data_IF_357925786583
#
_entry.id   IF_357925786583
#
_cell.length_a   1.000
_cell.length_b   1.000
_cell.length_c   1.000
_cell.angle_alpha   90.00
_cell.angle_beta   90.00
_cell.angle_gamma   90.00
#
_symmetry.space_group_name_H-M   'P 1'
#
loop_
_entity.id
_entity.type
_entity.pdbx_description
1 polymer ?
#
# COMPACT_ATOMS: atom_id res chain seq x y z
N UNK A 1 -19.78 9.99 19.36
CA UNK A 1 -18.25 8.69 18.91
C UNK A 1 -17.81 9.32 17.56
N UNK A 2 -16.58 9.68 17.29
CA UNK A 2 -16.30 10.55 16.48
C UNK A 2 -14.78 10.93 16.98
N UNK A 3 -13.94 10.23 17.20
CA UNK A 3 -12.16 10.00 17.04
C UNK A 3 -11.61 8.52 16.65
N UNK A 4 -12.27 7.74 16.52
CA UNK A 4 -11.33 6.72 15.36
C UNK A 4 -11.60 6.57 14.09
N UNK A 5 -12.74 6.40 13.50
CA UNK A 5 -12.96 6.63 11.97
C UNK A 5 -11.80 8.02 11.52
N UNK A 6 -11.40 8.88 12.24
CA UNK A 6 -11.00 10.38 11.74
C UNK A 6 -9.68 9.74 11.89
N UNK A 7 -8.80 9.05 12.81
CA UNK A 7 -7.42 8.76 12.98
C UNK A 7 -7.42 7.88 12.03
N UNK A 8 -7.97 6.87 11.91
CA UNK A 8 -7.65 6.15 10.61
C UNK A 8 -7.17 6.84 9.11
N UNK A 9 -8.25 7.35 9.49
CA UNK A 9 -8.18 8.12 7.87
C UNK A 9 -7.43 9.08 7.81
N UNK A 10 -6.55 9.62 9.05
CA UNK A 10 -5.55 10.86 9.50
C UNK A 10 -4.42 9.86 8.83
N UNK A 11 -4.28 8.67 9.33
CA UNK A 11 -3.08 7.81 9.10
C UNK A 11 -2.65 7.65 7.45
N UNK A 12 -4.10 6.68 6.72
CA UNK A 12 -3.35 6.64 5.65
C UNK A 12 -3.47 7.75 4.82
N UNK A 13 -4.05 9.00 5.07
CA UNK A 13 -4.01 10.40 4.34
C UNK A 13 -2.35 10.85 4.44
N UNK A 14 -1.87 10.36 5.76
CA UNK A 14 -0.31 10.43 5.71
C UNK A 14 0.36 9.81 4.95
N UNK A 15 0.20 8.44 4.67
CA UNK A 15 0.83 7.49 4.01
C UNK A 15 0.89 7.86 2.84
N UNK A 16 -0.38 8.05 2.10
CA UNK A 16 -0.48 8.39 0.68
C UNK A 16 0.60 9.91 0.20
N UNK A 17 0.58 10.78 1.33
CA UNK A 17 1.70 11.85 0.88
C UNK A 17 2.91 11.34 1.03
N UNK A 18 3.00 10.44 1.96
CA UNK A 18 4.54 10.19 1.64
C UNK A 18 5.02 9.18 1.12
N UNK A 19 3.89 8.12 0.22
CA UNK A 19 4.08 7.26 -1.13
C UNK A 19 4.13 8.40 -2.24
N UNK A 20 3.91 9.52 -2.84
CA UNK A 20 3.66 10.22 -3.51
C UNK A 20 5.17 10.88 -3.73
N UNK A 21 5.47 10.97 -2.41
CA UNK A 21 6.87 11.96 -2.42
C UNK A 21 7.65 10.80 -2.44
N UNK A 22 7.42 9.19 -1.39
CA UNK A 22 8.76 8.51 -2.21
C UNK A 22 8.53 8.33 -3.72
N UNK A 23 7.65 7.64 -4.36
CA UNK A 23 7.28 7.74 -5.91
C UNK A 23 8.02 8.64 -6.31
N UNK A 24 8.29 9.94 -6.35
CA UNK A 24 8.60 11.21 -7.47
C UNK A 24 10.14 10.64 -7.36
N UNK A 25 11.06 10.60 -6.02
CA UNK A 25 11.96 10.36 -5.80
C UNK A 25 12.60 9.26 -6.44
N UNK A 26 11.68 7.86 -6.37
CA UNK A 26 11.75 7.03 -7.07
C UNK A 26 11.90 7.16 -8.83
N UNK A 27 11.17 7.51 -9.00
CA UNK A 27 11.42 7.75 -10.27
C UNK A 27 12.30 8.61 -11.29
N UNK A 28 12.79 10.36 -10.43
CA UNK A 28 13.48 10.66 -10.65
C UNK A 28 14.93 10.50 -10.37
N UNK A 29 15.20 9.40 -9.79
CA UNK A 29 16.41 7.97 -9.82
C UNK A 29 16.70 7.40 -10.78
N UNK A 30 15.40 7.38 -11.20
CA UNK A 30 14.70 6.13 -12.74
C UNK A 30 14.95 4.56 -11.81
N UNK A 31 14.63 4.64 -10.65
CA UNK A 31 14.09 3.27 -9.74
C UNK A 31 12.75 2.98 -10.27
N UNK A 32 12.49 1.76 -10.63
CA UNK A 32 11.41 1.02 -10.33
C UNK A 32 11.15 0.77 -9.08
N UNK A 33 9.89 0.94 -8.32
CA UNK A 33 10.04 0.15 -6.99
C UNK A 33 8.85 -1.18 -7.15
N UNK A 34 9.04 -2.85 -6.95
CA UNK A 34 8.06 -3.77 -7.34
C UNK A 34 7.76 -4.23 -5.60
N UNK A 35 6.33 -4.14 -5.06
CA UNK A 35 6.07 -4.37 -3.66
C UNK A 35 4.99 -6.03 -3.95
N UNK A 36 5.86 -6.78 -3.32
CA UNK A 36 5.15 -8.11 -3.54
C UNK A 36 4.48 -8.49 -2.06
N UNK A 37 3.43 -8.37 -2.12
CA UNK A 37 2.44 -8.69 -1.08
C UNK A 37 1.71 -10.17 -1.11
N UNK A 38 1.67 -10.95 -0.27
CA UNK A 38 0.96 -12.31 -0.17
C UNK A 38 0.60 -12.80 0.94
N UNK A 39 0.49 -14.15 1.15
CA UNK A 39 0.09 -14.22 2.65
C UNK A 39 1.43 -14.79 3.05
N UNK A 40 1.66 -15.35 4.51
CA UNK A 40 2.75 -16.12 4.70
C UNK A 40 2.95 -17.41 4.59
N UNK A 41 4.67 -17.88 3.99
CA UNK A 41 4.82 -18.96 3.67
C UNK A 41 4.73 -19.21 2.27
N UNK A 42 4.05 -18.01 1.11
CA UNK A 42 3.96 -18.28 -0.61
C UNK A 42 4.68 -18.39 -1.05
N UNK A 43 6.33 -18.39 -0.35
CA UNK A 43 7.51 -17.96 -0.79
C UNK A 43 7.92 -16.90 -1.83
N UNK A 44 7.15 -15.94 -1.26
CA UNK A 44 8.17 -14.56 -1.41
C UNK A 44 9.37 -14.46 -1.27
N UNK A 45 10.12 -14.97 -0.41
CA UNK A 45 11.41 -15.22 0.05
C UNK A 45 12.68 -15.49 -1.14
N UNK A 46 11.45 -16.55 -1.59
CA UNK A 46 12.46 -17.84 -2.79
C UNK A 46 12.34 -17.90 -4.01
N UNK A 47 11.30 -16.74 -4.35
CA UNK A 47 11.28 -16.59 -5.46
C UNK A 47 11.98 -15.59 -5.48
N UNK A 48 12.09 -14.15 -4.49
CA UNK A 48 12.92 -12.70 -5.11
C UNK A 48 13.99 -13.21 -4.87
N UNK A 49 14.95 -13.95 -4.27
CA UNK A 49 16.29 -14.52 -4.21
C UNK A 49 16.22 -15.45 -5.41
N UNK A 50 15.79 -16.27 -5.86
CA UNK A 50 16.11 -16.68 -7.68
C UNK A 50 15.63 -15.22 -8.37
N UNK A 51 14.89 -13.94 -8.57
CA UNK A 51 14.56 -12.99 -9.40
C UNK A 51 15.87 -12.09 -9.29
N UNK A 52 16.46 -11.64 -8.01
CA UNK A 52 17.54 -10.83 -7.64
C UNK A 52 18.57 -11.84 -8.64
N UNK A 53 19.02 -13.31 -8.22
CA UNK A 53 19.97 -13.90 -8.43
C UNK A 53 20.53 -13.60 -10.48
N UNK A 54 18.70 -13.90 -10.75
CA UNK A 54 18.70 -13.66 -12.14
C UNK A 54 19.27 -12.11 -12.70
N UNK A 55 18.63 -11.18 -12.03
CA UNK A 55 18.84 -9.61 -12.49
C UNK A 55 20.34 -9.81 -12.34
N UNK A 56 20.61 -9.68 -11.62
CA UNK A 56 22.66 -9.50 -11.24
C UNK A 56 23.29 -10.32 -12.33
N UNK A 57 22.95 -11.43 -12.19
CA UNK A 57 23.65 -12.31 -13.25
C UNK A 57 23.33 -11.70 -14.96
N UNK A 58 22.14 -11.05 -15.05
CA UNK A 58 21.83 -10.44 -16.15
C UNK A 58 22.71 -8.83 -16.43
N UNK A 59 23.18 -8.09 -15.27
CA UNK A 59 23.27 -7.28 -15.56
C UNK A 59 22.93 -5.60 -14.87
N UNK A 60 21.51 -6.44 -14.32
CA UNK A 60 20.46 -5.00 -14.05
C UNK A 60 20.71 -5.14 -12.84
N UNK A 61 21.25 -3.83 -12.16
CA UNK A 61 21.17 -2.66 -10.58
C UNK A 61 19.70 -3.51 -10.24
N UNK A 62 19.54 -3.97 -9.10
CA UNK A 62 18.77 -4.73 -8.44
C UNK A 62 19.19 -4.40 -6.88
N UNK A 63 18.36 -3.96 -5.81
CA UNK A 63 18.33 -3.92 -4.49
C UNK A 63 16.65 -4.53 -3.93
N UNK A 64 16.91 -4.74 -2.77
CA UNK A 64 15.47 -5.73 -1.76
C UNK A 64 15.74 -4.95 -0.61
N UNK A 65 14.17 -4.26 -0.37
CA UNK A 65 13.93 -4.40 1.18
C UNK A 65 12.95 -5.56 1.34
N UNK A 66 13.52 -6.22 2.68
CA UNK A 66 12.27 -7.29 3.28
C UNK A 66 11.90 -6.62 4.49
N UNK A 67 10.76 -7.08 4.80
CA UNK A 67 10.10 -6.66 6.16
C UNK A 67 9.57 -7.98 6.43
N UNK A 68 9.92 -7.74 8.02
CA UNK A 68 8.77 -8.57 8.79
C UNK A 68 8.73 -7.70 10.13
N UNK A 69 8.05 -9.00 11.37
CA UNK A 69 7.87 -8.70 12.62
C UNK A 69 8.73 -9.05 12.98
N UNK A 70 9.37 -10.01 12.83
CA UNK A 70 10.83 -10.17 13.49
C UNK A 70 11.78 -10.91 13.00
N UNK A 71 13.27 -11.41 13.07
CA UNK A 71 14.66 -11.12 12.97
C UNK A 71 15.02 -10.90 11.58
N UNK A 72 15.96 -11.11 11.20
CA UNK A 72 17.00 -11.07 9.66
C UNK A 72 16.86 -12.13 8.65
N UNK A 73 16.30 -12.89 8.92
CA UNK A 73 16.75 -14.27 8.03
C UNK A 73 16.15 -13.70 6.85
N UNK A 74 15.16 -13.61 6.21
CA UNK A 74 15.18 -13.06 4.56
C UNK A 74 15.89 -12.45 4.24
N UNK A 75 16.36 -11.37 5.01
CA UNK A 75 17.63 -10.17 4.31
C UNK A 75 18.65 -11.20 4.25
N UNK A 76 18.83 -11.97 5.24
CA UNK A 76 20.61 -12.99 5.54
C UNK A 76 20.22 -14.03 3.74
N UNK A 77 18.93 -14.32 3.64
CA UNK A 77 19.14 -15.31 2.60
C UNK A 77 19.25 -14.39 1.06
N UNK A 78 18.22 -13.19 1.07
CA UNK A 78 18.28 -12.45 0.15
C UNK A 78 19.75 -11.96 -0.61
N UNK A 79 20.56 -11.53 0.65
CA UNK A 79 21.66 -11.45 0.19
C UNK A 79 22.75 -12.11 -0.26
N UNK A 80 22.11 -13.22 -0.40
CA UNK A 80 22.88 -14.89 -1.15
C UNK A 80 22.81 -14.60 -3.04
N UNK A 81 21.98 -13.98 -3.06
CA UNK A 81 21.84 -13.26 -4.50
C UNK A 81 22.77 -12.35 -5.16
N UNK A 82 23.71 -11.47 -4.19
CA UNK A 82 24.67 -10.70 -4.89
C UNK A 82 24.15 -9.59 -4.49
N UNK A 83 22.77 -9.22 -4.70
CA UNK A 83 21.99 -7.47 -5.15
C UNK A 83 22.31 -7.10 -2.84
N UNK A 84 22.16 -6.13 -3.29
CA UNK A 84 22.08 -4.98 -1.46
C UNK A 84 20.67 -5.23 -1.36
N UNK A 85 20.73 -5.94 -0.06
CA UNK A 85 19.88 -5.94 0.70
C UNK A 85 19.15 -5.58 2.03
N UNK A 86 18.10 -4.82 2.41
CA UNK A 86 18.08 -3.75 4.02
C UNK A 86 16.71 -4.71 4.00
N UNK A 87 17.13 -5.48 5.94
CA UNK A 87 16.18 -5.41 6.47
C UNK A 87 15.27 -4.27 6.96
N UNK A 88 13.54 -4.36 7.17
CA UNK A 88 12.86 -3.64 8.31
C UNK A 88 12.48 -4.57 9.17
N UNK A 89 12.21 -4.21 10.42
CA UNK A 89 11.67 -4.78 11.40
C UNK A 89 10.10 -3.56 11.66
N UNK A 90 9.29 -3.94 11.65
CA UNK A 90 8.00 -4.05 11.33
C UNK A 90 7.58 -3.46 13.25
N UNK A 91 8.23 -3.85 14.43
CA UNK A 91 8.04 -3.58 15.62
C UNK A 91 6.29 -3.59 15.85
N UNK A 92 5.91 -4.51 15.29
CA UNK A 92 4.30 -4.94 15.74
C UNK A 92 3.11 -5.24 14.53
N UNK A 93 3.93 -4.29 13.13
CA UNK A 93 2.57 -3.65 12.74
C UNK A 93 2.75 -4.99 11.22
N UNK A 94 1.98 -5.48 11.08
CA UNK A 94 1.45 -6.40 9.90
C UNK A 94 1.25 -5.89 8.27
N UNK A 95 2.36 -4.70 8.01
CA UNK A 95 2.46 -4.25 6.82
C UNK A 95 3.48 -3.15 7.29
N UNK A 96 3.69 -2.71 5.42
CA UNK A 96 4.14 -1.64 5.77
C UNK A 96 4.36 -0.02 5.29
N UNK A 97 4.71 0.80 5.84
CA UNK A 97 4.03 2.34 5.43
C UNK A 97 5.20 3.00 4.75
N UNK A 98 4.61 3.60 3.54
CA UNK A 98 6.13 4.60 2.76
C UNK A 98 6.63 5.07 3.05
N UNK A 99 6.19 6.12 4.85
CA UNK A 99 7.52 6.37 5.25
C UNK A 99 8.57 5.43 5.92
N UNK A 100 8.05 4.77 6.35
CA UNK A 100 9.19 3.57 6.94
C UNK A 100 10.22 3.06 6.05
N UNK A 101 9.51 2.63 4.73
CA UNK A 101 10.46 2.63 3.80
C UNK A 101 11.41 3.57 3.25
N UNK A 102 10.64 4.71 2.94
CA UNK A 102 11.32 5.77 2.71
C UNK A 102 12.92 5.97 3.88
N UNK A 103 12.65 6.34 4.97
CA UNK A 103 13.63 6.20 6.28
C UNK A 103 14.73 4.90 5.92
N UNK A 104 14.07 4.10 5.40
CA UNK A 104 15.05 3.00 5.09
C UNK A 104 15.93 3.04 3.80
N UNK A 105 15.54 3.59 2.99
CA UNK A 105 16.04 4.01 1.62
C UNK A 105 17.42 4.72 1.32
N UNK A 106 16.76 6.18 2.32
CA UNK A 106 17.95 7.30 2.82
C UNK A 106 18.93 6.79 3.11
N UNK A 107 19.99 7.92 2.16
CA UNK A 107 21.76 6.80 2.47
C UNK A 107 21.99 5.41 1.93
N UNK A 108 21.08 4.61 1.74
CA UNK A 108 21.24 3.34 1.76
C UNK A 108 21.52 2.50 -0.07
N UNK A 109 20.23 3.47 -0.78
CA UNK A 109 19.90 2.28 -1.62
C UNK A 109 21.10 3.09 -2.80
N UNK A 110 21.90 2.69 -3.45
CA UNK A 110 22.35 2.27 -4.42
C UNK A 110 22.27 3.76 -5.67
N UNK A 111 22.65 4.70 -6.06
CA UNK A 111 22.35 5.63 -7.15
C UNK A 111 21.88 4.82 -8.45
N UNK A 112 22.66 4.25 -8.83
CA UNK A 112 22.21 2.65 -9.90
C UNK A 112 21.14 1.90 -10.02
N UNK A 113 20.79 2.03 -8.20
CA UNK A 113 19.37 1.15 -8.73
C UNK A 113 18.34 1.08 -9.47
N UNK A 114 18.24 0.38 -10.70
CA UNK A 114 17.15 -0.13 -11.84
C UNK A 114 15.94 -0.32 -11.34
N UNK A 115 16.13 -1.88 -10.56
CA UNK A 115 14.99 -2.21 -9.60
C UNK A 115 14.85 -2.37 -8.52
N UNK A 116 14.03 -2.01 -7.55
CA UNK A 116 14.13 -1.86 -6.25
C UNK A 116 12.75 -2.69 -5.75
N UNK A 117 13.24 -4.14 -5.39
CA UNK A 117 12.25 -5.14 -4.82
C UNK A 117 11.66 -4.47 -3.51
N UNK A 118 10.52 -4.83 -3.01
CA UNK A 118 10.40 -4.39 -1.59
C UNK A 118 9.06 -6.00 -1.19
N UNK A 119 9.81 -6.73 -0.26
CA UNK A 119 9.12 -7.89 0.26
C UNK A 119 8.16 -7.42 1.25
N UNK A 120 7.23 -7.33 1.05
CA UNK A 120 6.42 -6.90 2.09
C UNK A 120 5.89 -7.79 2.91
N UNK A 121 5.62 -7.64 4.11
CA UNK A 121 5.26 -8.66 5.39
C UNK A 121 4.16 -9.50 5.07
N UNK A 122 4.20 -10.64 5.41
CA UNK A 122 3.02 -12.03 4.95
C UNK A 122 1.55 -11.87 5.69
N UNK A 123 1.05 -10.31 4.84
CA UNK A 123 -0.35 -10.23 4.92
C UNK A 123 -1.49 -10.20 3.41
N UNK A 124 -2.63 -10.46 3.46
CA UNK A 124 -3.16 -9.98 2.44
C UNK A 124 -4.15 -9.14 2.43
N UNK A 125 -4.33 -8.89 3.72
CA UNK A 125 -5.33 -7.94 4.19
C UNK A 125 -4.90 -6.30 4.41
N UNK A 126 -3.88 -6.43 5.64
CA UNK A 126 -3.12 -4.94 6.24
C UNK A 126 -2.87 -4.11 5.09
N UNK A 127 -1.44 -5.09 3.97
CA UNK A 127 -0.67 -4.29 2.68
C UNK A 127 -1.33 -3.80 1.70
N UNK A 128 -2.86 -4.33 1.64
CA UNK A 128 -3.43 -3.75 0.67
C UNK A 128 -3.86 -1.76 0.68
N UNK A 129 -4.36 -1.98 1.46
CA UNK A 129 -4.31 -0.50 2.09
C UNK A 129 -3.30 0.65 2.12
N UNK A 130 -2.47 0.36 2.09
CA UNK A 130 -0.76 1.24 2.35
C UNK A 130 -0.11 1.24 1.02
N UNK A 131 -0.35 2.35 -0.08
CA UNK A 131 0.12 2.69 -1.17
C UNK A 131 1.33 3.13 -0.50
N UNK A 132 3.09 2.07 -1.26
CA UNK A 132 4.35 2.66 -0.83
C UNK A 132 5.04 3.31 -1.83
N UNK A 133 4.11 3.57 -2.78
CA UNK A 133 4.76 4.41 -4.01
C UNK A 133 5.36 4.02 -5.19
N UNK A 134 5.09 1.99 -4.92
CA UNK A 134 5.32 1.53 -6.07
C UNK A 134 5.41 1.56 -7.49
N UNK A 135 5.95 1.15 -8.08
CA UNK A 135 5.67 1.06 -9.62
C UNK A 135 5.01 0.50 -9.96
N UNK A 136 5.37 -1.01 -9.25
CA UNK A 136 4.33 -2.15 -9.53
C UNK A 136 3.78 -3.31 -8.17
N UNK A 137 2.47 -3.19 -8.05
CA UNK A 137 2.19 -4.27 -7.11
C UNK A 137 1.84 -5.90 -7.31
N UNK A 138 2.63 -6.73 -6.86
CA UNK A 138 2.75 -7.98 -7.07
C UNK A 138 2.15 -8.66 -6.50
N UNK A 139 0.52 -9.30 -6.39
CA UNK A 139 0.00 -10.12 -5.06
C UNK A 139 0.10 -11.78 -5.52
N UNK A 140 0.86 -12.18 -4.80
CA UNK A 140 1.55 -13.82 -4.63
C UNK A 140 0.44 -15.12 -4.32
N UNK A 141 -0.16 -15.81 -4.73
CA UNK A 141 -0.76 -17.11 -4.12
C UNK A 141 -0.10 -18.33 -4.26
N UNK A 142 0.34 -18.85 -3.24
CA UNK A 142 0.74 -20.04 -3.67
C UNK A 142 -0.31 -20.99 -3.97
N UNK A 143 0.18 -22.28 -4.58
CA UNK A 143 -0.60 -23.39 -4.60
C UNK A 143 -0.99 -23.85 -3.74
N UNK A 144 -0.53 -24.01 -2.84
CA UNK A 144 -0.67 -24.66 -1.17
C UNK A 144 -2.02 -24.04 -0.69
N UNK A 145 -2.12 -22.95 -1.47
CA UNK A 145 -3.24 -22.05 -0.56
C UNK A 145 -4.52 -22.26 -0.44
N UNK A 146 -5.42 -22.86 -1.76
CA UNK A 146 -6.18 -22.68 -2.17
C UNK A 146 -6.72 -21.51 -3.34
N UNK A 147 -7.48 -22.29 -3.86
CA UNK A 147 -8.04 -21.57 -5.23
C UNK A 147 -8.77 -20.08 -5.14
N UNK A 148 -10.03 -20.38 -3.89
CA UNK A 148 -10.81 -19.36 -3.40
C UNK A 148 -9.92 -17.86 -3.31
N UNK A 149 -8.75 -17.71 -3.17
CA UNK A 149 -8.09 -16.64 -2.35
C UNK A 149 -8.31 -15.35 -2.95
N UNK A 150 -8.31 -15.41 -4.44
CA UNK A 150 -8.91 -14.00 -5.37
C UNK A 150 -10.08 -13.26 -4.84
N UNK A 151 -10.90 -14.18 -4.36
CA UNK A 151 -12.40 -13.51 -3.73
C UNK A 151 -12.45 -13.53 -2.28
N UNK A 152 -11.56 -14.24 -1.50
CA UNK A 152 -11.51 -14.22 -0.46
C UNK A 152 -10.72 -12.49 -0.04
N UNK A 153 -9.74 -12.35 -0.66
CA UNK A 153 -9.14 -11.04 -0.28
C UNK A 153 -9.20 -10.01 -1.54
N UNK A 154 -9.95 -9.75 -2.06
CA UNK A 154 -10.20 -8.78 -3.10
C UNK A 154 -9.28 -7.50 -3.23
N UNK A 155 -9.32 -6.11 -1.85
CA UNK A 155 -8.38 -6.03 -2.25
C UNK A 155 -6.81 -5.94 -2.77
N UNK A 156 -6.43 -7.21 -2.28
CA UNK A 156 -4.89 -7.21 -2.65
C UNK A 156 -4.84 -7.59 -3.92
N UNK A 157 -5.44 -8.41 -4.30
CA UNK A 157 -6.18 -9.09 -5.70
C UNK A 157 -6.51 -7.68 -6.86
N UNK A 158 -7.84 -7.22 -6.29
CA UNK A 158 -7.64 -6.47 -7.28
C UNK A 158 -7.22 -4.41 -7.42
N UNK A 159 -6.06 -4.77 -6.60
CA UNK A 159 -5.49 -3.48 -6.70
C UNK A 159 -4.00 -4.14 -7.21
N UNK A 160 -3.61 -5.57 -7.41
CA UNK A 160 -2.34 -6.03 -8.10
C UNK A 160 -2.62 -5.29 -9.48
N UNK A 161 -1.19 -4.97 -10.25
CA UNK A 161 -1.37 -4.95 -11.46
C UNK A 161 -0.96 -6.40 -12.14
N UNK A 162 -0.20 -7.16 -11.22
CA UNK A 162 0.07 -8.69 -11.38
C UNK A 162 -0.36 -9.75 -10.67
N UNK A 163 -0.96 -10.92 -10.74
CA UNK A 163 -0.87 -11.92 -9.93
C UNK A 163 0.31 -12.94 -10.45
N UNK A 164 1.25 -13.51 -9.25
CA UNK A 164 1.96 -14.75 -9.97
C UNK A 164 1.48 -16.04 -8.57
N UNK A 165 1.39 -16.86 -9.13
CA UNK A 165 0.70 -17.94 -8.66
C UNK A 165 2.28 -18.78 -8.09
N UNK A 166 2.57 -19.00 -7.18
CA UNK A 166 3.87 -19.95 -6.58
C UNK A 166 3.72 -21.16 -6.53
N UNK A 167 5.04 -21.73 -6.27
CA UNK A 167 5.21 -22.93 -6.09
C UNK A 167 4.14 -24.21 -7.02
N UNK A 168 3.92 -23.80 -8.46
CA UNK A 168 3.30 -24.07 -9.81
C UNK A 168 3.82 -26.17 -9.27
N UNK A 169 5.15 -26.24 -9.16
CA UNK A 169 5.83 -27.73 -8.94
C UNK A 169 4.99 -28.49 -8.06
N UNK A 170 3.88 -28.06 -7.06
CA UNK A 170 3.18 -29.21 -6.06
C UNK A 170 1.82 -28.76 -6.54
N UNK A 171 1.33 -28.26 -7.60
CA UNK A 171 -0.09 -28.23 -8.00
C UNK A 171 -1.11 -29.30 -8.43
N UNK A 172 -0.23 -30.42 -9.18
CA UNK A 172 -0.89 -31.77 -9.03
C UNK A 172 -0.89 -32.50 -7.59
N UNK A 173 0.27 -32.71 -6.53
CA UNK A 173 0.22 -32.63 -5.15
C UNK A 173 -0.55 -32.67 -4.04
N UNK A 174 -1.10 -31.09 -4.52
CA UNK A 174 -2.49 -30.64 -3.93
C UNK A 174 -3.53 -30.45 -4.53
N UNK A 175 -4.01 -31.06 -6.17
CA UNK A 175 -4.75 -31.06 -6.56
C UNK A 175 -5.53 -29.58 -6.90
N UNK A 176 -4.79 -28.85 -7.13
CA UNK A 176 -4.80 -27.35 -7.51
C UNK A 176 -5.32 -27.28 -8.60
N UNK A 177 -7.06 -26.55 -8.49
CA UNK A 177 -8.01 -25.92 -9.56
C UNK A 177 -7.53 -24.80 -10.48
N UNK A 178 -6.10 -25.24 -10.78
CA UNK A 178 -6.06 -23.73 -12.27
C UNK A 178 -7.29 -23.05 -12.43
N UNK A 179 -8.28 -23.51 -12.62
CA UNK A 179 -9.32 -23.01 -14.40
C UNK A 179 -9.96 -21.73 -12.73
N UNK A 180 -10.40 -22.36 -12.02
CA UNK A 180 -11.21 -22.03 -10.94
C UNK A 180 -10.53 -20.50 -10.15
N UNK A 181 -9.22 -20.69 -9.59
CA UNK A 181 -7.99 -19.70 -9.16
C UNK A 181 -8.05 -18.38 -10.21
N UNK A 182 -8.36 -18.79 -11.75
CA UNK A 182 -7.90 -17.57 -12.74
C UNK A 182 -9.09 -17.03 -12.42
N UNK A 183 -10.41 -18.08 -12.59
CA UNK A 183 -12.05 -17.19 -12.99
C UNK A 183 -11.91 -16.47 -11.48
N UNK A 184 -11.98 -16.66 -10.37
CA UNK A 184 -11.69 -16.01 -8.74
C UNK A 184 -10.53 -14.69 -9.30
N UNK A 185 -9.60 -14.85 -10.04
CA UNK A 185 -8.52 -13.57 -10.24
C UNK A 185 -9.67 -12.76 -11.24
N UNK A 186 -9.95 -13.13 -12.63
CA UNK A 186 -10.75 -12.40 -13.49
C UNK A 186 -11.81 -11.79 -12.82
N UNK A 187 -12.61 -12.39 -12.34
CA UNK A 187 -13.92 -11.65 -11.33
C UNK A 187 -13.62 -10.44 -10.47
N UNK A 188 -11.76 -10.56 -9.52
CA UNK A 188 -11.89 -9.38 -9.13
C UNK A 188 -11.28 -8.23 -9.56
N UNK A 189 -10.43 -8.98 -10.73
CA UNK A 189 -9.58 -8.03 -11.06
C UNK A 189 -9.23 -8.39 -12.72
N UNK A 190 -10.20 -8.05 -13.80
CA UNK A 190 -10.63 -8.51 -14.71
C UNK A 190 -8.99 -7.98 -16.00
N UNK A 191 -8.80 -8.91 -16.62
CA UNK A 191 -7.66 -8.31 -17.57
C UNK A 191 -6.56 -8.48 -16.96
N UNK A 192 -6.33 -8.56 -15.52
CA UNK A 192 -4.59 -8.60 -15.26
C UNK A 192 -3.83 -9.99 -15.16
N UNK A 193 -2.63 -9.35 -15.87
CA UNK A 193 -2.14 -10.88 -16.60
C UNK A 193 -1.43 -11.68 -15.02
N UNK A 194 -1.47 -12.93 -15.17
CA UNK A 194 -1.09 -14.22 -14.26
C UNK A 194 0.04 -14.95 -14.86
N UNK A 195 0.99 -15.01 -14.05
CA UNK A 195 2.33 -15.57 -14.25
C UNK A 195 2.22 -17.49 -13.20
N UNK A 196 2.51 -18.14 -13.57
CA UNK A 196 3.26 -19.32 -12.76
C UNK A 196 4.50 -19.28 -12.96
N UNK A 197 4.88 -19.54 -11.83
CA UNK A 197 6.05 -19.96 -10.67
C UNK A 197 6.36 -20.68 -9.97
N UNK A 198 7.58 -21.53 -10.22
CA UNK A 198 8.60 -22.00 -8.61
C UNK A 198 9.68 -21.96 -8.84
N UNK A 199 9.99 -21.43 -7.93
CA UNK A 199 11.78 -20.89 -7.82
C UNK A 199 12.30 -22.35 -7.50
N UNK A 200 11.76 -23.55 -7.20
CA UNK A 200 12.47 -24.83 -7.12
C UNK A 200 13.13 -24.68 -8.52
N UNK A 201 12.03 -25.42 -9.43
CA UNK A 201 12.28 -25.02 -10.81
C UNK A 201 12.80 -24.59 -11.70
N UNK A 202 12.50 -23.05 -11.52
CA UNK A 202 12.75 -21.99 -12.05
C UNK A 202 11.89 -21.60 -13.10
N UNK A 203 10.82 -22.21 -13.12
CA UNK A 203 9.58 -22.08 -13.80
C UNK A 203 9.21 -21.18 -13.63
N UNK A 204 8.76 -19.90 -15.01
CA UNK A 204 7.81 -18.49 -15.14
C UNK A 204 8.79 -17.47 -14.05
N UNK A 205 10.06 -17.91 -13.95
CA UNK A 205 10.82 -17.16 -13.03
C UNK A 205 11.47 -15.78 -13.75
N UNK A 206 11.78 -16.46 -15.51
CA UNK A 206 12.81 -15.48 -16.38
C UNK A 206 11.56 -14.84 -17.02
N UNK A 207 10.32 -15.14 -17.66
CA UNK A 207 8.88 -14.62 -17.99
C UNK A 207 8.69 -13.56 -16.50
N UNK A 208 8.36 -13.44 -15.13
CA UNK A 208 8.63 -12.97 -14.05
C UNK A 208 9.16 -11.26 -14.09
N UNK A 209 10.57 -11.85 -14.26
CA UNK A 209 11.61 -10.57 -14.55
C UNK A 209 11.77 -9.97 -15.62
N UNK A 210 11.06 -10.52 -17.05
CA UNK A 210 10.77 -9.86 -17.88
C UNK A 210 9.82 -9.25 -18.18
N UNK A 211 9.12 -9.85 -17.06
CA UNK A 211 7.84 -8.87 -16.85
C UNK A 211 7.48 -7.47 -16.38
N UNK A 212 8.77 -7.58 -15.03
CA UNK A 212 8.99 -6.16 -14.34
C UNK A 212 9.47 -5.65 -14.66
N UNK A 213 10.67 -6.01 -15.82
CA UNK A 213 11.42 -4.80 -16.81
C UNK A 213 10.88 -4.37 -17.63
N UNK A 214 9.79 -4.63 -18.01
CA UNK A 214 9.28 -4.16 -19.10
C UNK A 214 7.74 -2.69 -18.56
N UNK A 215 7.27 -3.11 -17.01
CA UNK A 215 6.79 -2.44 -16.26
C UNK A 215 7.51 -0.97 -15.49
N UNK A 216 9.01 -1.35 -15.46
CA UNK A 216 9.89 -0.20 -15.30
C UNK A 216 10.06 0.24 -16.66
N UNK A 217 10.13 -0.12 -17.23
CA UNK A 217 10.28 1.15 -19.04
C UNK A 217 8.75 1.42 -19.40
N UNK A 218 7.96 1.29 -18.30
CA UNK A 218 6.20 1.98 -18.59
C UNK A 218 5.48 1.28 -19.59
N UNK A 219 6.06 0.00 -19.63
CA UNK A 219 5.18 -0.25 -20.47
C UNK A 219 4.29 -1.65 -20.15
N UNK A 220 3.04 -2.25 -20.70
CA UNK A 220 2.26 -3.45 -20.26
C UNK A 220 2.37 -3.48 -18.50
N UNK A 221 1.76 -2.24 -18.22
CA UNK A 221 1.44 -1.80 -17.01
C UNK A 221 -0.40 -2.18 -16.50
N UNK A 222 -1.15 -2.83 -16.28
CA UNK A 222 -2.62 -3.31 -16.10
C UNK A 222 -2.87 -2.57 -14.98
N UNK A 223 -3.85 -1.04 -15.37
CA UNK A 223 -4.91 -0.55 -14.79
C UNK A 223 -6.03 -1.36 -13.82
N UNK A 224 -5.47 -1.19 -12.43
CA UNK A 224 -6.20 -2.31 -11.58
C UNK A 224 -7.70 -1.40 -11.36
N UNK A 225 -8.80 -2.17 -11.65
CA UNK A 225 -10.32 -1.77 -11.58
C UNK A 225 -10.38 -0.72 -9.75
N UNK A 226 -10.28 -1.67 -8.71
CA UNK A 226 -10.43 -0.88 -7.55
C UNK A 226 -9.29 0.30 -7.36
N UNK A 227 -8.30 0.06 -7.94
CA UNK A 227 -7.45 2.06 -8.12
C UNK A 227 -8.15 2.99 -8.42
N UNK A 228 -9.02 2.40 -10.03
CA UNK A 228 -9.87 3.87 -10.09
C UNK A 228 -11.13 3.80 -9.24
N UNK A 229 -11.89 3.39 -8.37
CA UNK A 229 -12.61 3.21 -7.37
C UNK A 229 -12.26 4.13 -6.10
N UNK A 230 -10.72 3.94 -5.76
CA UNK A 230 -10.11 4.58 -5.01
C UNK A 230 -9.62 6.09 -5.46
N UNK A 231 -9.59 6.51 -6.00
CA UNK A 231 -9.66 7.90 -6.82
C UNK A 231 -10.75 8.54 -6.84
N UNK A 232 -11.29 8.19 -7.41
CA UNK A 232 -12.92 8.59 -7.37
C UNK A 232 -13.73 9.10 -6.22
N UNK A 233 -13.16 8.14 -4.97
CA UNK A 233 -13.41 8.54 -3.45
C UNK A 233 -12.66 10.15 -2.84
N UNK A 234 -11.29 9.71 -3.35
CA UNK A 234 -10.91 11.35 -3.31
C UNK A 234 -10.76 12.59 -3.97
N UNK A 235 -11.24 12.24 -5.04
CA UNK A 235 -12.17 13.76 -6.11
C UNK A 235 -13.21 14.21 -5.37
N UNK A 236 -14.04 13.37 -4.97
CA UNK A 236 -15.50 13.86 -4.67
C UNK A 236 -15.14 14.47 -3.55
N UNK A 237 -14.59 14.63 -2.55
CA UNK A 237 -14.75 15.57 -1.31
C UNK A 237 -13.70 17.22 -1.52
N UNK A 238 -13.87 17.38 -2.32
CA UNK A 238 -13.28 18.47 -2.82
C UNK A 238 -14.51 19.86 -3.13
N UNK A 239 -15.68 19.17 -3.39
CA UNK A 239 -16.07 20.00 -4.65
C UNK A 239 -17.49 20.48 -3.83
N UNK A 240 -17.63 20.05 -2.22
CA UNK A 240 -18.70 19.91 -1.42
C UNK A 240 -18.93 20.66 -0.33
N UNK A 241 -18.55 21.89 0.06
CA UNK A 241 -18.09 22.78 1.32
C UNK A 241 -18.26 24.21 0.70
N UNK A 242 -19.03 24.64 0.36
CA UNK A 242 -19.07 26.20 0.24
C UNK A 242 -20.77 26.47 0.49
N UNK A 243 -20.93 27.02 1.54
CA UNK A 243 -22.45 27.51 2.16
C UNK A 243 -22.22 28.99 1.61
N UNK A 244 -23.35 28.90 0.64
CA UNK A 244 -23.12 30.36 0.08
C UNK A 244 -24.47 31.22 0.87
N UNK A 245 -23.62 32.17 1.07
CA UNK A 245 -24.76 33.35 2.06
C UNK A 245 -25.77 33.43 1.48
N UNK A 246 -27.28 33.31 1.65
CA UNK A 246 -28.46 33.89 1.33
C UNK A 246 -28.98 34.66 2.04
N UNK A 247 -29.32 35.78 2.48
CA UNK A 247 -29.79 36.76 2.74
C UNK A 247 -31.09 36.45 2.59
N UNK A 248 -32.16 36.25 4.03
CA UNK A 248 -33.39 36.48 3.55
C UNK A 248 -34.00 36.98 4.83
N UNK A 249 -35.29 37.65 4.41
CA UNK A 249 -35.63 39.52 5.45
C UNK A 249 -36.69 38.89 6.65
N UNK A 250 -36.63 40.02 7.05
CA UNK A 250 -37.44 40.76 8.00
C UNK A 250 -38.49 40.45 8.05
N UNK A 251 -39.46 39.74 9.02
CA UNK A 251 -40.73 39.81 9.39
C UNK A 251 -40.74 40.12 10.59
N UNK A 252 -41.48 41.70 11.45
CA UNK A 252 -41.78 41.83 12.19
C UNK A 252 -42.98 41.48 13.00
N UNK A 253 -43.44 41.38 14.18
CA UNK A 253 -44.88 40.99 14.71
C UNK A 253 -44.66 41.72 16.07
N UNK A 254 -45.68 42.29 16.71
CA UNK A 254 -45.80 43.71 17.95
C UNK A 254 -46.08 42.77 19.48
N UNK A 255 -45.72 44.01 20.56
CA UNK A 255 -45.68 44.13 21.72
C UNK A 255 -46.67 43.20 21.97
N UNK A 256 -46.44 43.04 23.54
CA UNK A 256 -47.23 43.12 24.65
C UNK A 256 -46.52 43.43 26.00
N UNK A 257 -46.49 44.90 26.69
CA UNK A 257 -46.39 45.22 27.66
C UNK A 257 -46.41 44.35 29.05
N UNK A 258 -46.04 44.20 30.19
CA UNK A 258 -46.11 44.90 31.49
C UNK A 258 -45.11 45.22 32.41
N UNK A 259 -44.93 46.87 32.76
CA UNK A 259 -44.86 47.22 34.23
C UNK A 259 -43.73 47.13 35.31
N UNK A 260 -42.63 47.52 34.99
CA UNK A 260 -42.18 48.31 36.60
C UNK A 260 -43.05 47.82 37.71
N UNK A 261 -42.07 47.83 39.10
CA UNK A 261 -41.07 49.17 39.38
C UNK A 261 -39.48 48.75 40.33
N UNK A 262 -38.90 49.50 40.34
CA UNK A 262 -38.08 50.31 41.12
C UNK A 262 -37.37 49.46 42.26
N UNK A 263 -35.94 49.92 42.62
CA UNK A 263 -35.01 50.42 43.20
C UNK A 263 -33.84 50.59 43.43
N UNK A 264 -32.66 51.43 43.38
CA UNK A 264 -31.25 52.23 43.93
C UNK A 264 -30.80 50.99 43.79
N UNK A 265 -29.41 51.82 43.66
CA UNK A 265 -28.54 52.92 43.39
C UNK A 265 -27.25 52.23 44.19
N UNK A 266 -25.86 52.77 43.92
CA UNK A 266 -24.96 52.75 44.23
C UNK A 266 -24.13 51.79 44.63
N UNK A 267 -22.44 51.78 44.90
CA UNK A 267 -21.44 52.38 44.22
C UNK A 267 -20.10 51.99 44.51
N UNK A 268 -18.96 51.97 44.29
CA UNK A 268 -17.78 51.41 45.02
C UNK A 268 -16.90 50.26 45.04
N UNK A 269 -15.84 50.55 43.95
CA UNK A 269 -14.16 49.53 43.91
C UNK A 269 -13.49 50.38 45.36
N UNK A 270 -12.43 50.18 45.38
CA UNK A 270 -12.01 48.89 44.71
C UNK A 270 -11.08 48.18 45.87
N UNK A 271 -10.37 47.50 45.33
CA UNK A 271 -8.35 47.29 45.77
C UNK A 271 -8.28 46.65 47.29
N UNK A 272 -7.81 45.29 47.22
CA UNK A 272 -6.77 44.77 48.42
C UNK A 272 -5.99 42.76 47.95
N UNK A 273 -5.27 43.03 47.26
CA UNK A 273 -3.88 41.83 47.05
C UNK A 273 -3.05 42.40 48.53
N UNK A 274 -2.55 41.71 49.60
CA UNK A 274 -0.97 41.05 48.78
C UNK A 274 -0.83 39.50 49.66
N UNK A 275 0.08 39.22 48.98
CA UNK A 275 0.89 38.08 49.18
C UNK A 275 0.94 36.83 49.08
#
# INVERSE_FOLDING_TARGET
MCRTVDLHQAVLAKNDTNAVELRRTLDERGTAAVNLMSSPGSGKTALLETLLTRAVAGGTPAAAVTADLATENDATRLARSGAPVRQILTDGLCHLEAGMLWGKLDGWLPEETRLLFVENVGNLVCPASYDLGETLRIALASVTEGEDKPVKYPAAFGLAQLVVVTKSDLAEAVEFRRDDFLAGVQQVNPGVPVIETSARTGEGVDELLAHVLRAADGLETHTPVLAQQHEKHLHHRHDEDDPGHEDGPEHGHEEREHAHPRDRAAAHLPAGSPR
#
